data_IF_564971927063
#
_entry.id   IF_564971927063
#
_cell.length_a   1.000
_cell.length_b   1.000
_cell.length_c   1.000
_cell.angle_alpha   90.00
_cell.angle_beta   90.00
_cell.angle_gamma   90.00
#
_symmetry.space_group_name_H-M   'P 1'
#
loop_
_entity.id
_entity.type
_entity.pdbx_description
1 polymer ?
#
# COMPACT_ATOMS: atom_id res chain seq x y z
N UNK A 1 -16.47 15.97 14.97
CA UNK A 1 -16.02 16.42 13.58
C UNK A 1 -17.25 15.99 12.28
N UNK A 2 -17.14 16.46 11.16
CA UNK A 2 -18.45 15.81 10.30
C UNK A 2 -17.18 15.99 9.23
N UNK A 3 -16.89 15.09 8.69
CA UNK A 3 -16.69 14.73 7.28
C UNK A 3 -17.24 14.23 6.26
N UNK A 4 -17.03 14.96 4.75
CA UNK A 4 -18.09 14.64 3.20
C UNK A 4 -17.02 14.32 2.45
N UNK A 5 -17.12 13.18 1.93
CA UNK A 5 -16.73 12.93 0.52
C UNK A 5 -17.77 12.43 -0.32
N UNK A 6 -17.14 13.13 -1.85
CA UNK A 6 -17.94 12.98 -3.01
C UNK A 6 -16.86 12.75 -3.80
N UNK A 7 -17.36 11.98 -4.96
CA UNK A 7 -16.17 11.29 -6.21
C UNK A 7 -16.67 12.39 -6.93
N UNK A 8 -15.65 13.09 -7.14
CA UNK A 8 -15.83 13.74 -8.82
C UNK A 8 -15.62 13.62 -10.23
N UNK A 9 -14.38 12.84 -10.21
CA UNK A 9 -13.92 12.05 -11.15
C UNK A 9 -13.99 10.70 -11.05
N UNK A 10 -13.17 9.90 -12.05
CA UNK A 10 -12.59 8.25 -11.80
C UNK A 10 -11.81 8.52 -10.73
N UNK A 11 -10.64 9.31 -10.77
CA UNK A 11 -9.49 9.38 -9.85
C UNK A 11 -9.33 10.19 -9.01
N UNK A 12 -10.51 11.14 -8.77
CA UNK A 12 -10.75 12.69 -7.72
C UNK A 12 -12.06 12.66 -7.29
N UNK A 13 -11.74 12.66 -5.88
CA UNK A 13 -12.32 12.94 -4.65
C UNK A 13 -12.63 14.07 -4.34
N UNK A 14 -13.67 14.92 -4.18
CA UNK A 14 -13.89 16.53 -2.75
C UNK A 14 -13.89 15.56 -1.63
N UNK A 15 -13.30 16.01 -1.03
CA UNK A 15 -13.34 15.70 0.86
C UNK A 15 -13.21 17.11 1.53
N UNK A 16 -14.66 17.44 2.32
CA UNK A 16 -15.04 18.15 2.95
C UNK A 16 -14.59 18.15 4.41
N UNK A 17 -13.84 19.00 5.26
CA UNK A 17 -13.17 18.89 6.74
C UNK A 17 -13.87 19.83 7.34
N UNK A 18 -14.93 19.99 8.13
CA UNK A 18 -15.31 21.43 8.62
C UNK A 18 -15.76 22.47 6.92
N UNK A 19 -15.31 23.41 7.59
CA UNK A 19 -15.14 25.00 6.34
C UNK A 19 -14.09 24.90 5.22
N UNK A 20 -13.50 23.95 5.15
CA UNK A 20 -12.28 23.66 4.28
C UNK A 20 -13.33 22.15 3.28
N UNK A 21 -12.41 22.58 1.71
CA UNK A 21 -12.66 21.36 0.85
C UNK A 21 -11.28 20.96 0.63
N UNK A 22 -10.94 20.35 -0.21
CA UNK A 22 -9.60 19.68 -0.82
C UNK A 22 -10.17 18.29 -1.53
N UNK A 23 -9.41 18.53 -2.81
CA UNK A 23 -9.27 17.32 -3.91
C UNK A 23 -8.81 16.42 -3.71
N UNK A 24 -8.82 16.05 -3.50
CA UNK A 24 -7.86 14.29 -3.03
C UNK A 24 -7.79 13.40 -4.19
N UNK A 25 -6.56 12.52 -4.32
CA UNK A 25 -6.39 11.20 -5.15
C UNK A 25 -6.77 10.18 -4.84
N UNK A 26 -6.61 8.57 -5.18
CA UNK A 26 -7.20 7.68 -4.61
C UNK A 26 -6.33 7.02 -3.26
N UNK A 27 -4.65 7.67 -3.14
CA UNK A 27 -4.01 7.12 -2.28
C UNK A 27 -4.19 8.15 -1.21
N UNK A 28 -4.20 9.38 -1.26
CA UNK A 28 -4.33 10.80 -0.43
C UNK A 28 -5.68 10.26 0.27
N UNK A 29 -6.55 9.73 -0.11
CA UNK A 29 -8.06 9.29 0.32
C UNK A 29 -7.71 8.07 0.81
N UNK A 30 -7.20 7.45 0.63
CA UNK A 30 -6.64 5.54 1.06
C UNK A 30 -6.41 6.19 2.74
N UNK A 31 -5.13 6.61 2.31
CA UNK A 31 -4.58 7.19 3.37
C UNK A 31 -5.22 8.17 4.94
N UNK A 32 -6.17 8.62 4.15
CA UNK A 32 -7.02 9.77 5.12
C UNK A 32 -7.63 8.84 6.12
N UNK A 33 -8.54 8.06 5.47
CA UNK A 33 -9.29 6.90 5.90
C UNK A 33 -8.60 6.11 6.99
N UNK A 34 -7.63 5.57 6.55
CA UNK A 34 -6.27 4.96 8.01
C UNK A 34 -6.28 5.87 9.00
N UNK A 35 -5.83 7.08 8.70
CA UNK A 35 -5.75 8.17 9.77
C UNK A 35 -6.80 8.35 10.29
N UNK A 36 -7.87 8.52 10.01
CA UNK A 36 -9.44 8.69 10.51
C UNK A 36 -9.70 7.20 11.65
N UNK A 37 -9.52 5.96 11.12
CA UNK A 37 -9.37 4.89 11.63
C UNK A 37 -8.78 4.71 13.27
N UNK A 38 -7.17 5.66 12.59
CA UNK A 38 -6.46 5.70 13.90
C UNK A 38 -6.33 6.88 14.50
N UNK A 39 -7.23 8.15 14.70
CA UNK A 39 -8.06 8.88 15.76
C UNK A 39 -8.63 8.53 15.74
N UNK A 40 -9.61 7.50 15.96
CA UNK A 40 -10.62 7.28 16.71
C UNK A 40 -9.91 6.34 17.72
N UNK A 41 -8.78 5.37 17.41
CA UNK A 41 -8.40 4.35 18.31
C UNK A 41 -7.46 4.83 19.24
N UNK A 42 -6.54 6.53 18.91
CA UNK A 42 -5.63 7.05 19.43
C UNK A 42 -6.92 8.04 20.96
N UNK A 43 -8.09 8.05 20.69
CA UNK A 43 -8.98 8.40 21.85
C UNK A 43 -8.95 7.49 22.43
N UNK A 44 -8.88 6.02 22.60
CA UNK A 44 -8.81 4.78 23.34
C UNK A 44 -7.13 4.72 23.82
N UNK A 45 -6.39 5.22 23.47
CA UNK A 45 -5.28 5.39 23.94
C UNK A 45 -4.16 4.70 23.43
N UNK A 46 -4.54 4.07 22.39
CA UNK A 46 -2.98 3.61 21.47
C UNK A 46 -2.27 4.44 20.64
N UNK A 47 -0.53 4.10 20.49
CA UNK A 47 0.02 4.97 20.11
C UNK A 47 0.25 4.63 18.04
N UNK A 48 0.45 5.36 17.34
CA UNK A 48 0.38 5.71 15.89
C UNK A 48 1.45 6.24 15.30
N UNK A 49 1.54 5.04 14.52
CA UNK A 49 3.39 5.56 13.39
C UNK A 49 2.41 5.28 11.90
N UNK A 50 2.85 6.44 11.18
CA UNK A 50 2.62 6.45 9.65
C UNK A 50 3.26 5.09 9.03
N UNK A 51 4.53 4.79 9.50
CA UNK A 51 4.96 3.35 9.01
C UNK A 51 3.86 2.11 8.85
N UNK A 52 3.16 2.05 9.85
CA UNK A 52 2.41 1.02 9.89
C UNK A 52 1.28 1.22 8.78
N UNK A 53 0.89 2.39 8.76
CA UNK A 53 -0.05 2.83 7.64
C UNK A 53 0.16 2.36 6.23
N UNK A 54 1.58 2.69 6.11
CA UNK A 54 2.13 2.55 4.29
C UNK A 54 2.33 0.69 4.45
N UNK A 55 2.69 0.43 5.31
CA UNK A 55 2.62 -1.25 5.43
C UNK A 55 0.88 -2.14 5.40
N UNK A 56 -0.01 -1.19 5.84
CA UNK A 56 -1.48 -1.79 5.60
C UNK A 56 -1.45 -1.74 4.26
N UNK A 57 -1.30 -0.17 3.88
CA UNK A 57 -1.38 -0.06 2.20
C UNK A 57 -0.71 -0.65 1.26
N UNK A 58 0.62 -1.47 1.69
CA UNK A 58 1.36 -2.32 0.57
C UNK A 58 0.50 -3.91 0.98
N UNK A 59 0.19 -4.20 1.96
CA UNK A 59 -0.55 -5.66 1.92
C UNK A 59 -1.75 -5.55 1.02
N UNK A 60 -2.00 -4.67 0.45
CA UNK A 60 -3.24 -4.69 -0.87
C UNK A 60 -2.27 -5.73 -1.80
N UNK A 61 -1.09 -5.72 -2.19
CA UNK A 61 -0.70 -6.43 -3.28
C UNK A 61 -1.11 -7.84 -2.81
N UNK A 62 -1.39 -8.54 -1.94
CA UNK A 62 -2.03 -9.55 -1.93
C UNK A 62 -3.39 -10.05 -2.51
N UNK A 63 -4.18 -8.82 -2.73
CA UNK A 63 -5.29 -8.56 -3.28
C UNK A 63 -5.14 -9.02 -5.08
N UNK A 64 -4.22 -8.46 -5.81
CA UNK A 64 -3.81 -8.73 -7.06
C UNK A 64 -3.74 -9.94 -7.81
N UNK A 65 -4.16 -10.52 -8.60
CA UNK A 65 -4.21 -11.59 -9.64
C UNK A 65 -2.77 -11.44 -9.90
N UNK A 66 -2.23 -13.23 -10.04
CA UNK A 66 -0.95 -13.07 -10.80
C UNK A 66 0.11 -12.34 -11.46
N UNK A 67 -0.70 -11.95 -12.72
CA UNK A 67 -0.43 -11.49 -14.23
C UNK A 67 -0.53 -9.77 -13.47
N UNK A 68 -1.70 -8.90 -12.76
CA UNK A 68 -1.13 -8.03 -11.95
C UNK A 68 -0.18 -7.19 -11.25
N UNK A 69 -0.24 -8.66 -10.61
CA UNK A 69 1.16 -8.54 -9.41
C UNK A 69 2.40 -8.77 -10.19
N UNK A 70 2.65 -9.31 -11.38
CA UNK A 70 3.70 -9.15 -12.07
C UNK A 70 3.81 -7.97 -12.86
N UNK A 71 3.23 -7.35 -13.05
CA UNK A 71 3.06 -5.94 -13.97
C UNK A 71 3.26 -4.77 -12.84
N UNK A 72 2.73 -5.12 -11.88
CA UNK A 72 3.09 -3.94 -10.49
C UNK A 72 5.04 -3.81 -10.36
N UNK A 73 5.20 -5.79 -10.09
CA UNK A 73 7.12 -6.24 -9.67
C UNK A 73 7.28 -5.62 -10.64
N UNK A 74 7.40 -5.44 -11.78
CA UNK A 74 7.88 -4.66 -12.70
C UNK A 74 8.57 -3.09 -12.93
N UNK A 75 7.41 -2.46 -12.07
CA UNK A 75 7.60 -0.76 -11.87
C UNK A 75 8.12 -0.91 -10.27
N UNK A 76 8.62 -1.45 -9.77
CA UNK A 76 8.79 -1.21 -8.20
C UNK A 76 10.62 -1.83 -8.41
N UNK A 77 11.45 -1.18 -7.72
CA UNK A 77 12.47 -1.26 -6.86
C UNK A 77 12.56 -2.50 -5.97
N UNK A 78 13.42 -3.31 -6.50
CA UNK A 78 13.72 -4.62 -5.75
C UNK A 78 14.08 -4.60 -4.27
N UNK A 79 14.97 -3.42 -4.05
CA UNK A 79 15.33 -2.57 -2.91
C UNK A 79 14.01 -2.18 -1.78
N UNK A 80 13.54 -1.34 -2.71
CA UNK A 80 11.85 -0.89 -2.03
C UNK A 80 11.33 -2.54 -1.82
N UNK A 81 10.34 -3.25 -2.25
CA UNK A 81 10.16 -4.65 -1.96
C UNK A 81 11.02 -5.12 -0.72
N UNK A 82 12.32 -5.57 -0.91
CA UNK A 82 13.12 -6.66 0.00
C UNK A 82 12.61 -5.37 1.33
N UNK A 83 12.38 -4.41 2.00
CA UNK A 83 12.32 -3.36 3.05
C UNK A 83 10.55 -3.58 2.97
N UNK A 84 9.88 -3.44 2.23
CA UNK A 84 8.50 -4.09 2.74
C UNK A 84 8.54 -5.31 3.38
N UNK A 85 8.99 -6.86 2.59
CA UNK A 85 8.64 -7.53 3.15
C UNK A 85 9.74 -7.51 4.93
N UNK A 86 10.29 -7.39 4.72
CA UNK A 86 11.27 -7.52 6.09
C UNK A 86 10.44 -6.49 7.28
N UNK A 87 9.74 -5.46 6.93
CA UNK A 87 8.68 -4.73 7.79
C UNK A 87 7.51 -5.16 8.20
N UNK A 88 6.80 -5.75 7.20
CA UNK A 88 5.29 -6.28 7.22
C UNK A 88 5.80 -7.65 8.07
N UNK A 89 6.69 -8.51 7.52
CA UNK A 89 6.98 -9.74 8.33
C UNK A 89 5.82 -10.99 7.87
N UNK A 90 5.39 -10.31 6.45
CA UNK A 90 4.26 -11.56 6.35
C UNK A 90 4.46 -12.43 5.23
N UNK A 91 4.04 -13.66 5.80
CA UNK A 91 4.33 -14.91 5.11
C UNK A 91 3.59 -15.21 3.76
N UNK A 92 2.51 -14.48 3.76
CA UNK A 92 1.78 -14.67 2.37
C UNK A 92 2.03 -13.35 1.19
N UNK A 93 1.98 -12.62 1.50
CA UNK A 93 3.16 -11.04 0.91
C UNK A 93 4.41 -11.99 0.42
N UNK A 94 4.95 -12.19 1.30
CA UNK A 94 6.56 -12.71 0.99
C UNK A 94 6.54 -13.71 -0.28
N UNK A 95 5.88 -14.89 0.16
CA UNK A 95 5.51 -16.10 -0.65
C UNK A 95 5.17 -15.33 -2.57
N UNK A 96 3.92 -14.55 -2.23
CA UNK A 96 3.46 -14.14 -3.16
C UNK A 96 4.34 -13.42 -4.48
N UNK A 97 4.91 -12.49 -3.88
CA UNK A 97 5.99 -11.51 -4.34
C UNK A 97 7.22 -12.44 -5.01
N UNK A 98 7.48 -13.76 -4.29
CA UNK A 98 8.97 -14.45 -4.91
C UNK A 98 8.02 -15.34 -5.89
N UNK A 99 6.31 -15.66 -5.84
CA UNK A 99 6.36 -16.25 -7.33
C UNK A 99 6.14 -15.48 -8.26
N UNK A 100 5.83 -14.54 -8.06
CA UNK A 100 5.72 -13.26 -9.36
C UNK A 100 6.92 -12.74 -9.73
N UNK A 101 8.09 -13.00 -8.91
CA UNK A 101 9.31 -12.11 -9.11
C UNK A 101 9.94 -13.39 -10.42
N UNK A 102 10.94 -13.00 -11.36
CA UNK A 102 11.58 -13.24 -12.66
C UNK A 102 12.27 -13.88 -11.21
N UNK A 103 12.76 -15.76 -11.59
CA UNK A 103 13.30 -16.75 -11.04
C UNK A 103 14.70 -16.29 -10.46
N UNK A 104 15.39 -15.54 -11.21
CA UNK A 104 16.79 -14.97 -11.00
C UNK A 104 16.62 -13.81 -9.80
N UNK A 105 15.65 -12.95 -9.73
CA UNK A 105 15.23 -12.03 -9.04
C UNK A 105 15.10 -12.86 -7.79
N UNK A 106 14.22 -13.36 -7.79
CA UNK A 106 13.33 -13.93 -6.47
C UNK A 106 14.39 -14.92 -5.79
N UNK A 107 15.30 -15.68 -6.38
CA UNK A 107 16.57 -16.21 -5.43
C UNK A 107 17.67 -15.25 -4.87
N UNK A 108 17.76 -14.11 -5.48
CA UNK A 108 18.61 -12.97 -4.76
C UNK A 108 17.82 -12.09 -3.74
N UNK A 109 16.38 -12.14 -3.86
CA UNK A 109 15.42 -11.39 -3.14
C UNK A 109 15.72 -12.05 -1.64
N UNK A 110 15.59 -13.41 -1.65
CA UNK A 110 15.26 -14.25 -0.95
C UNK A 110 16.96 -14.47 0.08
N UNK A 111 17.55 -14.45 -0.93
CA UNK A 111 19.03 -14.42 0.08
C UNK A 111 19.40 -13.11 1.10
N UNK A 112 19.32 -11.82 0.17
CA UNK A 112 19.31 -10.91 0.68
C UNK A 112 18.20 -10.85 2.23
N UNK A 113 16.83 -11.09 1.85
CA UNK A 113 15.67 -11.43 3.63
C UNK A 113 16.44 -11.94 4.07
N UNK A 114 17.66 -12.87 4.17
CA UNK A 114 18.30 -13.89 5.31
C UNK A 114 19.53 -13.49 5.97
N UNK A 115 20.11 -12.27 4.92
CA UNK A 115 21.11 -11.77 5.38
C UNK A 115 21.32 -10.12 5.44
N UNK A 116 20.17 -9.53 5.04
CA UNK A 116 20.16 -8.07 5.10
C UNK A 116 19.63 -7.10 6.77
N UNK A 117 20.67 -6.79 7.07
CA UNK A 117 19.94 -5.90 8.34
C UNK A 117 18.60 -5.03 8.13
N UNK A 118 17.78 -4.83 9.49
CA UNK A 118 16.49 -4.45 9.34
C UNK A 118 16.70 -2.76 8.76
N UNK A 119 15.88 -1.89 7.91
CA UNK A 119 16.05 -0.80 7.80
C UNK A 119 15.68 0.27 8.73
N UNK A 120 16.55 1.10 8.67
CA UNK A 120 15.93 2.61 9.91
C UNK A 120 14.12 2.77 9.18
N UNK A 121 13.54 3.55 10.25
CA UNK A 121 11.92 3.62 9.99
C UNK A 121 11.79 4.47 9.35
N UNK A 122 12.73 5.41 9.21
CA UNK A 122 12.89 6.99 8.33
C UNK A 122 12.88 6.09 6.77
N UNK A 123 14.24 5.46 6.41
CA UNK A 123 14.83 4.04 4.92
C UNK A 123 13.19 3.47 4.43
N UNK A 124 12.54 2.35 5.65
CA UNK A 124 11.42 1.62 5.38
C UNK A 124 10.27 2.69 4.89
N UNK A 125 10.04 3.86 5.72
CA UNK A 125 8.98 4.85 5.21
C UNK A 125 8.69 5.23 3.78
N UNK A 126 10.04 5.67 3.53
CA UNK A 126 10.41 6.39 2.05
C UNK A 126 10.05 4.92 1.03
N UNK A 127 11.01 4.11 1.14
CA UNK A 127 10.60 2.45 0.32
C UNK A 127 9.32 2.58 0.22
N UNK A 128 8.27 2.15 1.22
CA UNK A 128 7.53 2.05 1.20
C UNK A 128 6.05 2.75 0.42
N UNK A 129 6.08 3.96 1.04
CA UNK A 129 5.38 4.93 0.40
C UNK A 129 5.62 5.09 -0.80
N UNK A 130 6.73 4.85 -1.53
CA UNK A 130 6.87 4.15 -3.35
C UNK A 130 6.45 3.12 -3.60
N UNK A 131 6.17 1.99 -3.30
CA UNK A 131 5.59 1.02 -3.33
C UNK A 131 4.18 1.65 -3.37
N UNK A 132 3.67 2.10 -2.03
CA UNK A 132 2.16 2.46 -2.20
C UNK A 132 1.65 3.44 -3.15
N UNK A 133 2.57 4.66 -3.97
CA UNK A 133 2.11 5.27 -4.74
C UNK A 133 2.10 4.65 -6.13
N UNK A 134 3.04 4.12 -6.32
CA UNK A 134 3.37 3.38 -7.35
C UNK A 134 2.04 2.21 -7.71
N UNK A 135 1.48 1.32 -6.48
CA UNK A 135 0.70 0.66 -6.62
C UNK A 135 -1.05 1.41 -7.04
N UNK A 136 -0.68 2.41 -5.81
CA UNK A 136 -2.24 3.33 -6.82
C UNK A 136 -2.04 4.07 -8.13
N UNK A 137 -1.29 4.54 -8.46
CA UNK A 137 -0.84 4.82 -9.43
C UNK A 137 -1.25 4.02 -10.89
N UNK A 138 -0.75 2.52 -10.64
CA UNK A 138 -1.19 1.61 -11.84
C UNK A 138 -2.35 1.71 -11.63
N UNK A 139 -3.17 1.10 -10.55
CA UNK A 139 -4.66 1.11 -10.37
C UNK A 139 -5.73 2.31 -11.11
N UNK A 140 -5.00 3.57 -10.43
CA UNK A 140 -5.57 4.71 -11.50
C UNK A 140 -5.62 4.27 -13.41
N UNK A 141 -4.78 4.12 -13.22
CA UNK A 141 -4.62 3.65 -15.22
C UNK A 141 -4.99 2.32 -15.32
N UNK A 142 -5.97 1.93 -14.61
CA UNK A 142 -6.36 0.58 -14.70
C UNK A 142 -5.99 -0.80 -15.35
N UNK A 143 -4.43 -0.77 -14.82
CA UNK A 143 -3.55 -1.25 -15.44
C UNK A 143 -3.25 -2.19 -14.16
N UNK A 144 -4.18 -3.01 -12.89
CA UNK A 144 -4.22 -3.26 -11.63
C UNK A 144 -5.54 -2.91 -11.29
N UNK A 145 -5.85 -3.69 -10.67
CA UNK A 145 -7.57 -3.66 -9.95
C UNK A 145 -7.43 -4.42 -8.46
N UNK A 146 -7.57 -3.58 -7.37
CA UNK A 146 -8.18 -4.42 -5.97
C UNK A 146 -8.90 -5.04 -6.38
N UNK A 147 -8.88 -6.32 -6.21
CA UNK A 147 -9.86 -7.03 -5.57
C UNK A 147 -10.63 -7.04 -4.07
N UNK A 148 -11.58 -6.36 -4.06
CA UNK A 148 -12.60 -6.71 -2.46
C UNK A 148 -12.81 -7.80 -2.49
N UNK A 149 -12.50 -8.37 -0.84
CA UNK A 149 -13.35 -9.07 -0.75
C UNK A 149 -14.28 -9.94 -0.61
N UNK A 150 -15.81 -8.64 -1.66
CA UNK A 150 -16.75 -8.30 -1.08
C UNK A 150 -17.83 -7.72 -2.52
N UNK A 151 -16.87 -7.94 -3.77
CA UNK A 151 -17.58 -7.34 -4.91
C UNK A 151 -18.61 -8.44 -5.61
N UNK A 152 -19.93 -8.78 -4.63
CA UNK A 152 -21.31 -9.40 -5.46
C UNK A 152 -21.50 -8.48 -6.47
N UNK A 153 -21.07 -8.82 -7.84
CA UNK A 153 -22.22 -8.28 -8.81
C UNK A 153 -23.63 -8.07 -8.40
N UNK A 154 -24.46 -7.28 -8.46
CA UNK A 154 -25.93 -7.04 -8.10
C UNK A 154 -26.14 -7.77 -9.72
#
# INVERSE_FOLDING_TARGET
MKIGIKKVHESEWMVQIGCASVKMDPFSLSLLEIMLEHLLALEHGESHSTLKSYVKLGLKIKTLPDLECQTFLREVEVKDLLYLMMVADDRELNALILKNLGGILAKQLKGDLMTASVPTEEHAKKAIKRIVEKLFELESHGKIEFRAANTRYI
#
